data_IF_126257633037
#
_entry.id   IF_126257633037
#
_cell.length_a   1.000
_cell.length_b   1.000
_cell.length_c   1.000
_cell.angle_alpha   90.00
_cell.angle_beta   90.00
_cell.angle_gamma   90.00
#
_symmetry.space_group_name_H-M   'P 1'
#
loop_
_entity.id
_entity.type
_entity.pdbx_description
1 polymer ?
#
# COMPACT_ATOMS: atom_id res chain seq x y z
N UNK A 1 -1.60 21.52 31.24
CA UNK A 1 -1.78 21.41 29.67
C UNK A 1 -1.12 20.22 28.92
N UNK A 2 -1.51 19.41 28.64
CA UNK A 2 -0.67 18.23 27.89
C UNK A 2 -0.35 18.91 26.69
N UNK A 3 0.97 18.38 26.41
CA UNK A 3 1.17 18.94 24.80
C UNK A 3 0.70 18.04 24.08
N UNK A 4 -0.10 18.40 23.06
CA UNK A 4 -0.57 17.44 21.90
C UNK A 4 -0.34 17.14 20.70
N UNK A 5 0.59 15.94 20.59
CA UNK A 5 1.10 15.91 19.40
C UNK A 5 0.49 16.03 17.93
N UNK A 6 1.14 15.87 16.38
CA UNK A 6 0.25 16.00 15.90
C UNK A 6 -0.48 14.47 15.65
N UNK A 7 -1.90 14.70 15.37
CA UNK A 7 -2.64 13.18 15.28
C UNK A 7 -1.83 12.70 14.47
N UNK A 8 -2.30 12.84 13.05
CA UNK A 8 -1.56 12.59 11.53
C UNK A 8 -0.28 11.55 11.86
N UNK A 9 1.17 12.16 12.55
CA UNK A 9 2.03 11.46 12.74
C UNK A 9 1.90 9.83 13.98
N UNK A 10 1.12 10.10 14.96
CA UNK A 10 0.88 8.88 15.76
C UNK A 10 0.23 7.72 15.04
N UNK A 11 -0.49 8.35 14.16
CA UNK A 11 -2.08 7.58 13.77
C UNK A 11 -1.04 6.84 12.13
N UNK A 12 -0.22 7.44 11.70
CA UNK A 12 0.86 6.85 10.21
C UNK A 12 1.49 5.52 11.29
N UNK A 13 2.29 5.82 12.27
CA UNK A 13 2.88 5.35 13.38
C UNK A 13 1.94 3.90 13.46
N UNK A 14 1.22 3.92 14.26
CA UNK A 14 0.11 2.59 14.45
C UNK A 14 -0.35 2.23 13.61
N UNK A 15 -0.69 2.69 11.97
CA UNK A 15 -1.18 1.94 10.91
C UNK A 15 -0.39 1.23 10.66
N UNK A 16 1.04 1.87 10.43
CA UNK A 16 2.41 1.20 9.78
C UNK A 16 2.71 -0.01 11.12
N UNK A 17 2.26 -0.09 12.06
CA UNK A 17 2.38 -1.35 13.04
C UNK A 17 1.89 -2.28 13.13
N UNK A 18 0.20 -1.69 13.07
CA UNK A 18 -0.91 -3.22 12.83
C UNK A 18 -0.81 -3.67 11.46
N UNK A 19 0.01 -2.96 10.42
CA UNK A 19 -0.11 -3.55 9.14
C UNK A 19 0.84 -4.49 8.92
N UNK A 20 2.32 -4.22 9.54
CA UNK A 20 3.06 -4.68 9.40
C UNK A 20 3.02 -6.34 10.62
N UNK A 21 1.98 -6.35 11.70
CA UNK A 21 1.97 -7.10 12.24
C UNK A 21 0.47 -8.24 11.80
N UNK A 22 -0.07 -7.93 10.91
CA UNK A 22 -1.00 -8.07 10.25
C UNK A 22 -0.49 -9.13 8.79
N UNK A 23 0.76 -8.52 8.41
CA UNK A 23 1.23 -9.10 7.37
C UNK A 23 1.99 -10.16 7.84
N UNK A 24 2.73 -10.24 9.01
CA UNK A 24 3.33 -11.06 9.52
C UNK A 24 2.20 -12.43 10.12
N UNK A 25 1.19 -12.25 10.67
CA UNK A 25 0.63 -12.89 10.47
C UNK A 25 -0.05 -14.10 9.24
N UNK A 26 -0.39 -12.94 8.56
CA UNK A 26 -0.69 -13.62 7.17
C UNK A 26 -0.04 -14.57 6.77
N UNK A 27 1.24 -14.03 6.59
CA UNK A 27 2.73 -14.19 5.64
C UNK A 27 2.30 -16.18 7.14
N UNK A 28 2.34 -16.00 8.35
CA UNK A 28 2.16 -17.57 9.35
C UNK A 28 0.99 -18.43 8.89
N UNK A 29 -0.43 -17.88 8.75
CA UNK A 29 -1.06 -18.51 8.48
C UNK A 29 -1.40 -19.12 6.32
N UNK A 30 -0.81 -18.21 6.13
CA UNK A 30 0.00 -18.50 4.75
C UNK A 30 0.44 -20.14 4.47
N UNK A 31 1.35 -19.18 5.29
CA UNK A 31 2.58 -20.62 5.24
C UNK A 31 2.10 -21.82 5.84
N UNK A 32 1.25 -22.05 7.16
CA UNK A 32 0.53 -22.92 7.82
C UNK A 32 -0.35 -23.74 6.78
N UNK A 33 -1.03 -22.72 5.48
CA UNK A 33 -2.54 -22.94 4.50
C UNK A 33 -1.80 -23.66 3.46
N UNK A 34 -0.70 -23.00 2.79
CA UNK A 34 -0.26 -23.59 1.66
C UNK A 34 0.55 -24.58 2.01
N UNK A 35 1.24 -25.42 3.38
CA UNK A 35 1.67 -26.44 4.10
C UNK A 35 0.54 -27.04 4.15
N UNK A 36 -0.67 -26.91 4.55
CA UNK A 36 -1.94 -27.51 4.29
C UNK A 36 -2.67 -27.92 3.08
N UNK A 37 -2.28 -27.37 2.27
CA UNK A 37 -2.75 -27.49 0.77
C UNK A 37 -1.84 -27.89 -0.24
N UNK A 38 -1.02 -27.88 0.26
CA UNK A 38 0.38 -28.94 -0.59
C UNK A 38 0.41 -30.14 0.30
N UNK A 39 -0.42 -30.05 1.46
CA UNK A 39 -0.25 -31.11 1.88
C UNK A 39 -2.17 -31.52 1.36
N UNK A 40 -2.40 -31.42 0.35
CA UNK A 40 -2.86 -32.71 -0.50
C UNK A 40 -2.06 -33.90 -0.26
N UNK A 41 -2.50 -34.82 0.78
CA UNK A 41 -1.86 -36.02 0.59
C UNK A 41 -1.05 -36.19 -0.33
N UNK A 42 0.18 -35.39 -0.83
CA UNK A 42 1.40 -36.14 -1.33
C UNK A 42 2.14 -37.27 -0.75
N UNK A 43 1.05 -38.24 -0.85
CA UNK A 43 1.61 -39.86 -0.96
C UNK A 43 2.75 -40.49 0.10
N UNK A 44 3.09 -39.20 1.04
CA UNK A 44 4.13 -39.93 1.55
C UNK A 44 3.81 -40.22 3.41
N UNK A 45 4.08 -41.46 3.45
CA UNK A 45 3.80 -41.82 4.63
C UNK A 45 4.06 -41.52 5.65
N UNK A 46 3.75 -41.50 6.88
CA UNK A 46 4.37 -41.34 8.50
C UNK A 46 5.23 -41.82 9.03
N UNK A 47 5.00 -43.09 8.26
CA UNK A 47 6.62 -44.24 8.71
C UNK A 47 7.25 -44.02 6.98
N UNK A 48 8.90 -43.61 7.59
CA UNK A 48 9.52 -44.01 6.36
C UNK A 48 10.93 -44.63 6.72
N UNK A 49 11.67 -45.63 6.27
CA UNK A 49 13.19 -45.92 6.67
C UNK A 49 14.01 -45.35 5.64
N UNK A 50 15.02 -44.98 5.98
CA UNK A 50 16.48 -44.81 5.41
C UNK A 50 17.25 -45.63 4.90
N UNK A 51 16.95 -45.99 3.63
CA UNK A 51 17.89 -46.93 3.08
C UNK A 51 18.93 -46.16 1.77
N UNK A 52 19.97 -47.23 1.47
CA UNK A 52 20.89 -46.82 0.31
C UNK A 52 20.75 -47.30 -0.66
N UNK A 53 20.44 -46.68 -1.86
CA UNK A 53 20.45 -46.87 -3.30
C UNK A 53 21.92 -46.81 -4.01
N UNK A 54 21.90 -48.06 -4.98
CA UNK A 54 22.91 -48.08 -5.79
C UNK A 54 22.34 -47.32 -7.11
N UNK A 55 23.39 -46.10 -8.09
CA UNK A 55 23.14 -45.58 -8.88
C UNK A 55 22.94 -46.64 -10.27
N UNK A 56 21.96 -46.41 -10.81
CA UNK A 56 22.22 -47.29 -12.28
C UNK A 56 22.19 -46.61 -13.05
N UNK A 57 21.54 -44.89 -13.54
CA UNK A 57 21.90 -44.14 -14.08
C UNK A 57 21.99 -43.12 -14.46
N UNK A 58 22.27 -42.41 -15.01
CA UNK A 58 22.12 -41.16 -14.67
C UNK A 58 21.57 -40.32 -16.37
N UNK A 59 20.67 -39.74 -16.67
CA UNK A 59 19.91 -38.99 -17.95
C UNK A 59 19.69 -37.70 -17.76
N UNK A 60 20.04 -37.42 -18.68
CA UNK A 60 19.38 -35.46 -19.20
C UNK A 60 18.63 -36.12 -20.14
N UNK A 61 17.66 -34.96 -20.18
CA UNK A 61 16.74 -35.11 -21.52
C UNK A 61 16.44 -33.29 -21.63
N UNK A 62 16.15 -33.29 -22.65
CA UNK A 62 15.21 -31.69 -23.30
C UNK A 62 13.94 -32.05 -22.64
N UNK A 63 13.42 -30.99 -21.76
CA UNK A 63 12.37 -31.37 -21.77
C UNK A 63 11.16 -30.55 -23.17
N UNK A 64 10.52 -30.61 -24.16
CA UNK A 64 9.77 -30.42 -24.87
C UNK A 64 8.89 -29.60 -24.14
N UNK A 65 8.61 -28.21 -23.22
CA UNK A 65 7.45 -27.89 -23.01
C UNK A 65 5.91 -27.80 -23.52
N UNK A 66 5.03 -28.80 -23.62
CA UNK A 66 3.67 -28.35 -24.19
C UNK A 66 3.19 -26.77 -24.27
N UNK A 67 4.12 -25.74 -24.07
CA UNK A 67 3.53 -24.46 -23.97
C UNK A 67 4.19 -23.95 -25.53
N UNK A 68 3.67 -23.95 -26.66
CA UNK A 68 3.76 -23.11 -27.52
C UNK A 68 4.16 -21.49 -27.44
N UNK A 69 5.37 -21.45 -27.72
CA UNK A 69 5.68 -20.05 -27.33
C UNK A 69 7.25 -19.74 -27.04
N UNK A 70 7.94 -18.90 -27.90
CA UNK A 70 9.31 -19.35 -27.94
C UNK A 70 9.86 -19.13 -26.94
N UNK A 71 10.56 -20.01 -26.13
CA UNK A 71 10.96 -19.96 -24.48
C UNK A 71 11.62 -21.60 -24.28
N UNK A 72 13.00 -20.89 -23.98
CA UNK A 72 14.24 -21.85 -23.66
C UNK A 72 13.64 -22.94 -23.49
N UNK A 73 14.31 -24.43 -24.19
CA UNK A 73 14.48 -25.45 -23.70
C UNK A 73 15.51 -25.70 -22.61
N UNK A 74 14.56 -25.84 -21.07
CA UNK A 74 15.49 -26.56 -20.31
C UNK A 74 15.63 -27.86 -20.14
N UNK A 75 16.81 -28.06 -19.89
CA UNK A 75 17.11 -29.34 -19.86
C UNK A 75 16.79 -30.04 -18.33
N UNK A 76 16.80 -30.83 -18.27
CA UNK A 76 15.86 -32.21 -17.27
C UNK A 76 17.00 -33.18 -16.37
N UNK A 77 17.51 -33.20 -15.45
CA UNK A 77 18.27 -34.31 -14.90
C UNK A 77 17.39 -35.29 -14.38
N UNK A 78 17.85 -37.11 -14.92
CA UNK A 78 16.82 -37.56 -13.77
C UNK A 78 18.11 -38.53 -13.30
N UNK A 79 17.96 -38.92 -12.31
CA UNK A 79 18.69 -40.26 -11.27
C UNK A 79 17.92 -41.97 -11.66
N UNK A 80 18.38 -42.51 -11.65
CA UNK A 80 17.48 -43.69 -12.27
C UNK A 80 18.57 -44.82 -11.03
N UNK A 81 17.96 -45.30 -9.83
CA UNK A 81 18.66 -45.83 -8.68
C UNK A 81 17.89 -47.47 -8.83
N UNK A 82 18.79 -48.32 -7.73
CA UNK A 82 17.84 -49.41 -7.43
C UNK A 82 18.41 -49.72 -6.43
N UNK A 83 17.68 -50.12 -5.01
CA UNK A 83 17.50 -50.43 -3.62
C UNK A 83 16.27 -52.10 -3.42
N UNK A 84 16.80 -52.47 -2.06
CA UNK A 84 16.32 -53.56 -1.68
C UNK A 84 15.91 -53.13 -0.31
N UNK A 85 14.70 -54.01 -0.33
CA UNK A 85 13.45 -52.96 1.04
C UNK A 85 13.02 -54.68 1.79
N UNK A 86 13.67 -55.01 2.67
CA UNK A 86 13.76 -56.40 3.64
C UNK A 86 12.11 -56.91 3.80
N UNK A 87 11.10 -55.96 3.61
CA UNK A 87 9.77 -56.40 3.48
C UNK A 87 9.09 -56.59 2.43
N UNK A 88 9.97 -57.14 1.26
CA UNK A 88 9.45 -57.11 -0.53
C UNK A 88 10.47 -57.74 -0.70
N UNK A 89 10.26 -59.43 -1.02
CA UNK A 89 11.17 -60.51 -1.74
C UNK A 89 11.25 -60.55 -3.84
N UNK A 90 11.91 -59.23 -3.73
CA UNK A 90 11.71 -58.86 -5.31
C UNK A 90 13.62 -59.37 -5.73
N UNK A 91 13.16 -60.39 -5.87
CA UNK A 91 14.70 -60.54 -6.44
C UNK A 91 15.96 -60.28 -7.23
N UNK A 92 15.10 -59.10 -8.07
CA UNK A 92 15.86 -57.88 -8.82
C UNK A 92 16.12 -56.89 -8.40
N UNK A 93 15.59 -56.24 -7.17
CA UNK A 93 15.65 -54.85 -6.64
C UNK A 93 14.28 -54.14 -6.91
N UNK A 94 13.96 -52.88 -6.36
CA UNK A 94 13.50 -51.67 -7.36
C UNK A 94 14.09 -50.58 -7.64
N UNK A 95 13.62 -50.67 -9.39
CA UNK A 95 14.51 -49.73 -9.80
C UNK A 95 13.49 -48.40 -9.78
N UNK A 96 13.53 -47.41 -9.34
CA UNK A 96 13.13 -45.92 -9.44
C UNK A 96 13.55 -44.95 -10.28
N UNK A 97 13.16 -43.96 -10.96
CA UNK A 97 13.50 -43.26 -11.37
C UNK A 97 13.19 -41.83 -10.66
N UNK A 98 13.84 -40.51 -10.52
CA UNK A 98 13.45 -39.22 -10.39
C UNK A 98 14.37 -38.37 -10.52
N UNK A 99 13.62 -37.00 -10.70
CA UNK A 99 14.25 -35.65 -11.08
C UNK A 99 15.04 -35.47 -10.14
N UNK A 100 16.09 -34.64 -10.78
CA UNK A 100 17.08 -34.35 -9.63
C UNK A 100 17.97 -32.86 -10.04
N UNK A 101 18.35 -31.76 -8.99
CA UNK A 101 19.08 -30.61 -9.68
C UNK A 101 20.46 -31.15 -10.06
N UNK A 102 20.69 -30.44 -11.89
CA UNK A 102 21.76 -30.64 -11.99
C UNK A 102 23.07 -30.48 -11.13
N UNK A 103 22.92 -29.52 -10.20
CA UNK A 103 24.36 -29.54 -9.18
C UNK A 103 24.68 -30.94 -8.43
N UNK A 104 23.45 -31.68 -8.37
CA UNK A 104 22.99 -33.02 -7.84
C UNK A 104 23.56 -33.98 -8.77
N UNK A 105 22.77 -33.69 -9.87
CA UNK A 105 23.55 -35.05 -11.07
C UNK A 105 24.96 -34.69 -11.57
N UNK A 106 25.60 -34.23 -11.29
CA UNK A 106 26.81 -33.68 -11.30
C UNK A 106 27.70 -34.20 -10.24
N UNK A 107 27.07 -34.34 -9.23
CA UNK A 107 27.89 -34.92 -7.77
C UNK A 107 27.84 -36.46 -7.95
N UNK A 108 26.88 -37.19 -8.73
CA UNK A 108 26.16 -38.50 -8.11
C UNK A 108 27.29 -39.03 -9.96
N UNK A 109 27.68 -40.60 -9.49
CA UNK A 109 28.10 -41.25 -9.84
C UNK A 109 27.67 -42.41 -10.52
N UNK A 110 27.42 -42.91 -11.46
CA UNK A 110 27.13 -44.80 -11.65
C UNK A 110 28.02 -45.50 -11.11
N UNK A 111 27.03 -46.41 -10.07
CA UNK A 111 27.74 -47.18 -9.56
C UNK A 111 28.18 -46.85 -7.70
N UNK A 112 27.86 -45.57 -7.49
CA UNK A 112 27.46 -45.10 -6.29
C UNK A 112 26.19 -45.63 -5.16
N UNK A 113 26.41 -45.15 -3.88
CA UNK A 113 25.77 -45.55 -3.28
C UNK A 113 24.95 -43.60 -3.08
N UNK A 114 23.37 -43.73 -2.91
CA UNK A 114 23.02 -42.70 -2.60
C UNK A 114 21.93 -43.12 -1.32
N UNK A 115 21.68 -41.88 -0.34
CA UNK A 115 20.68 -41.90 0.65
C UNK A 115 19.18 -41.71 -0.16
N UNK A 116 18.32 -42.92 0.45
CA UNK A 116 17.30 -42.95 0.19
C UNK A 116 16.34 -42.67 1.24
N UNK A 117 14.82 -42.08 0.87
CA UNK A 117 13.64 -42.19 2.09
C UNK A 117 12.75 -43.02 1.04
N UNK A 118 12.47 -44.54 1.57
CA UNK A 118 11.53 -44.97 1.16
C UNK A 118 10.25 -45.47 2.24
N UNK A 119 9.28 -45.76 1.57
CA UNK A 119 7.69 -45.84 1.82
C UNK A 119 7.72 -47.01 2.76
N UNK A 120 7.42 -47.51 4.07
CA UNK A 120 7.24 -48.91 4.79
C UNK A 120 6.27 -49.71 4.46
N UNK A 121 4.74 -48.70 4.21
CA UNK A 121 4.15 -49.16 3.75
C UNK A 121 3.83 -49.69 1.84
N UNK A 122 4.55 -48.83 0.99
CA UNK A 122 4.77 -49.19 -0.13
C UNK A 122 6.10 -48.18 -0.66
N UNK A 123 6.98 -49.44 -0.93
CA UNK A 123 8.22 -48.81 -1.44
C UNK A 123 8.03 -48.50 -2.93
N UNK A 124 7.37 -48.43 -4.05
CA UNK A 124 7.08 -47.09 -5.18
C UNK A 124 7.09 -46.03 -4.53
N UNK A 125 6.79 -45.68 -3.82
CA UNK A 125 6.77 -43.92 -3.36
C UNK A 125 8.80 -44.18 -2.62
N UNK A 126 9.18 -43.67 -3.13
CA UNK A 126 10.49 -43.29 -3.08
C UNK A 126 11.02 -42.08 -3.53
N UNK A 127 12.15 -41.28 -3.15
CA UNK A 127 12.77 -40.16 -3.72
C UNK A 127 14.05 -40.08 -2.78
N UNK A 128 15.07 -39.45 -2.80
CA UNK A 128 16.34 -38.65 -2.46
C UNK A 128 16.37 -38.06 -1.32
N UNK A 129 17.21 -38.48 -0.36
CA UNK A 129 16.85 -37.48 0.59
C UNK A 129 16.94 -36.10 1.01
N UNK A 130 18.06 -36.01 -0.22
CA UNK A 130 17.86 -34.50 -0.84
C UNK A 130 16.53 -33.79 -1.18
N UNK A 131 15.91 -34.34 -2.57
CA UNK A 131 14.75 -34.19 -2.25
C UNK A 131 13.60 -34.04 -1.55
N UNK A 132 13.79 -35.34 -0.62
CA UNK A 132 12.73 -35.27 0.71
C UNK A 132 12.99 -33.94 1.76
N UNK A 133 13.90 -33.65 1.99
CA UNK A 133 14.50 -32.35 2.55
C UNK A 133 14.08 -31.03 1.80
N UNK A 134 14.30 -31.01 0.79
CA UNK A 134 14.01 -29.87 -0.09
C UNK A 134 12.58 -29.56 -0.29
N UNK A 135 11.69 -30.24 -0.34
CA UNK A 135 10.49 -30.12 0.04
C UNK A 135 9.72 -29.80 1.15
N UNK A 136 10.32 -30.84 2.31
CA UNK A 136 10.26 -30.45 3.57
C UNK A 136 10.73 -29.24 4.28
N UNK A 137 11.83 -28.63 3.57
CA UNK A 137 12.20 -27.13 3.69
C UNK A 137 11.12 -26.49 4.25
N UNK A 138 11.27 -25.65 5.36
CA UNK A 138 10.71 -24.68 5.89
C UNK A 138 10.57 -22.82 4.69
N UNK A 139 11.56 -22.78 3.98
CA UNK A 139 12.26 -22.32 3.11
C UNK A 139 11.89 -21.66 2.16
N UNK A 140 11.16 -22.95 1.37
CA UNK A 140 10.83 -23.03 0.18
C UNK A 140 9.36 -22.60 0.03
N UNK A 141 8.83 -23.00 1.38
CA UNK A 141 7.39 -22.58 1.97
C UNK A 141 7.06 -21.54 1.80
N UNK A 142 8.18 -20.83 2.72
CA UNK A 142 7.83 -18.90 2.75
C UNK A 142 8.51 -18.65 1.86
N UNK A 143 9.05 -18.86 1.18
CA UNK A 143 9.91 -17.78 -0.41
C UNK A 143 8.48 -18.60 -1.34
N UNK A 144 7.34 -18.94 -1.27
CA UNK A 144 6.65 -19.54 -2.35
C UNK A 144 5.08 -18.74 -1.72
N UNK A 145 5.04 -18.62 -0.27
CA UNK A 145 4.46 -17.55 0.32
C UNK A 145 4.36 -16.20 0.44
N UNK A 146 5.15 -16.00 0.24
CA UNK A 146 6.06 -14.06 1.25
C UNK A 146 5.46 -13.19 -0.38
N UNK A 147 5.25 -13.61 -1.29
CA UNK A 147 4.55 -12.83 -2.28
C UNK A 147 3.49 -12.56 -1.85
N UNK A 148 2.55 -13.43 -1.99
CA UNK A 148 1.15 -13.35 -1.56
C UNK A 148 0.75 -12.38 -0.24
N UNK A 149 1.34 -13.07 0.14
CA UNK A 149 1.34 -11.95 2.10
C UNK A 149 1.90 -10.81 2.18
N UNK A 150 3.10 -10.52 1.38
CA UNK A 150 3.41 -9.18 1.35
C UNK A 150 2.26 -8.38 0.29
N UNK A 151 1.39 -8.81 -0.32
CA UNK A 151 0.61 -8.07 -1.30
C UNK A 151 -0.84 -7.90 -0.30
N UNK A 152 -1.21 -9.09 0.39
CA UNK A 152 -2.07 -9.16 1.27
C UNK A 152 -1.87 -8.27 2.72
N UNK A 153 -0.51 -7.89 2.94
CA UNK A 153 -0.58 -7.24 4.09
C UNK A 153 -0.15 -5.73 3.82
N UNK A 154 -0.36 -5.49 2.67
CA UNK A 154 0.16 -3.96 1.58
C UNK A 154 -1.25 -3.69 1.52
N UNK A 155 -2.24 -4.78 1.28
CA UNK A 155 -4.00 -4.52 0.96
C UNK A 155 -4.34 -3.92 2.41
N UNK A 156 -3.86 -4.24 3.19
CA UNK A 156 -4.09 -4.54 4.68
C UNK A 156 -4.08 -3.04 5.30
N UNK A 157 -2.56 -2.50 5.00
CA UNK A 157 -2.09 -1.22 5.48
C UNK A 157 -2.97 -0.27 4.78
N UNK A 158 -3.00 -0.63 3.37
CA UNK A 158 -3.76 0.47 2.60
C UNK A 158 -5.02 0.62 2.75
N UNK A 159 -5.91 -0.36 3.25
CA UNK A 159 -7.41 -0.57 3.86
C UNK A 159 -7.52 0.77 5.50
N UNK A 160 -6.62 0.06 6.12
CA UNK A 160 -6.35 1.01 7.66
C UNK A 160 -6.36 2.20 7.30
N UNK A 161 -5.12 2.88 6.13
CA UNK A 161 -4.63 4.03 6.21
C UNK A 161 -5.83 4.79 5.64
N UNK A 162 -6.52 3.74 4.92
CA UNK A 162 -7.93 4.34 4.30
C UNK A 162 -8.74 5.02 5.38
N UNK A 163 -9.22 4.42 5.95
CA UNK A 163 -10.08 4.12 7.31
C UNK A 163 -9.77 5.19 8.11
N UNK A 164 -8.56 5.13 8.42
CA UNK A 164 -8.05 6.37 9.00
C UNK A 164 -8.75 7.53 8.66
N UNK A 165 -7.56 7.89 7.50
CA UNK A 165 -7.90 9.21 6.75
C UNK A 165 -9.21 9.90 6.56
N UNK A 166 -10.27 9.24 6.46
CA UNK A 166 -11.67 9.27 6.70
C UNK A 166 -12.37 9.79 7.59
N UNK A 167 -11.76 9.09 8.89
CA UNK A 167 -12.08 9.62 10.34
C UNK A 167 -11.51 10.96 10.44
N UNK A 168 -10.22 11.14 9.87
CA UNK A 168 -9.52 12.24 10.49
C UNK A 168 -10.14 13.68 9.47
N UNK A 169 -10.71 13.18 8.27
CA UNK A 169 -10.97 14.63 7.28
C UNK A 169 -11.97 15.44 7.94
N UNK A 170 -13.15 14.17 8.88
CA UNK A 170 -14.20 15.16 9.70
C UNK A 170 -14.19 15.62 10.90
N UNK A 171 -13.14 15.21 11.56
CA UNK A 171 -12.58 15.66 13.02
C UNK A 171 -12.07 17.17 12.83
N UNK A 172 -12.84 17.83 14.12
CA UNK A 172 -12.01 18.80 14.38
C UNK A 172 -10.88 18.67 16.09
N UNK A 173 -9.31 18.70 15.63
CA UNK A 173 -8.82 18.43 16.54
C UNK A 173 -8.64 19.49 17.78
N UNK A 174 -9.23 19.27 18.75
CA UNK A 174 -8.59 20.37 19.99
C UNK A 174 -7.23 20.60 19.85
N UNK A 175 -7.44 22.07 20.58
CA UNK A 175 -6.11 22.68 20.42
C UNK A 175 -5.32 23.25 19.40
N UNK A 176 -5.92 22.48 17.49
CA UNK A 176 -5.75 23.30 16.77
C UNK A 176 -6.47 23.88 16.23
N UNK A 177 -7.39 24.31 16.56
CA UNK A 177 -8.45 25.52 15.90
C UNK A 177 -9.05 26.24 17.05
N UNK A 178 -9.54 27.20 17.26
CA UNK A 178 -10.07 28.03 17.70
C UNK A 178 -11.64 28.66 16.78
N UNK A 179 -12.44 29.31 17.43
CA UNK A 179 -13.33 30.14 16.08
C UNK A 179 -12.74 30.97 15.57
N UNK A 180 -11.75 31.62 15.61
CA UNK A 180 -11.20 32.18 14.22
C UNK A 180 -9.53 32.32 14.21
N UNK A 181 -9.14 31.04 14.23
CA UNK A 181 -7.88 30.59 13.82
C UNK A 181 -7.60 29.24 13.69
N UNK A 182 -6.39 28.76 13.11
CA UNK A 182 -6.28 27.88 12.52
C UNK A 182 -4.63 27.23 12.43
N UNK A 183 -4.60 26.10 13.08
CA UNK A 183 -3.26 25.58 12.72
C UNK A 183 -2.90 24.91 12.13
N UNK A 184 -2.22 24.92 11.24
CA UNK A 184 -1.57 23.45 10.17
C UNK A 184 -0.46 22.98 10.54
N UNK A 185 0.70 22.09 11.60
CA UNK A 185 1.23 22.03 11.93
C UNK A 185 2.45 20.97 10.73
N UNK A 186 1.08 20.40 9.56
CA UNK A 186 2.14 19.90 8.53
C UNK A 186 2.49 20.45 7.45
N UNK A 187 1.77 21.43 7.35
CA UNK A 187 2.13 23.01 6.32
C UNK A 187 2.80 23.88 6.57
N UNK A 188 2.79 23.86 8.11
CA UNK A 188 3.85 24.75 8.79
C UNK A 188 3.05 26.13 8.78
N UNK A 189 1.69 26.06 8.75
CA UNK A 189 1.16 27.56 8.85
C UNK A 189 -0.06 28.02 9.84
N UNK A 190 -0.02 29.34 9.92
CA UNK A 190 -1.19 29.76 11.34
C UNK A 190 -1.83 30.58 10.31
N UNK A 191 -3.26 30.07 10.24
CA UNK A 191 -4.36 31.18 9.88
C UNK A 191 -4.90 31.98 10.65
N UNK A 192 -5.14 33.11 10.86
CA UNK A 192 -6.26 34.57 11.97
C UNK A 192 -7.19 34.84 11.25
N UNK A 193 -8.42 35.02 11.64
CA UNK A 193 -9.49 35.65 11.18
C UNK A 193 -9.63 36.83 12.26
N UNK A 194 -9.44 37.99 11.84
CA UNK A 194 -9.61 39.15 12.58
C UNK A 194 -10.15 40.33 12.22
N UNK A 195 -11.03 40.92 12.48
CA UNK A 195 -12.18 41.91 11.91
C UNK A 195 -12.03 42.33 10.24
N UNK A 196 -12.54 40.88 9.70
CA UNK A 196 -13.02 40.50 8.51
C UNK A 196 -11.89 40.15 7.70
N UNK A 197 -10.14 41.08 8.48
CA UNK A 197 -8.86 40.36 7.75
C UNK A 197 -8.35 39.13 8.31
N UNK A 198 -7.92 38.26 7.13
CA UNK A 198 -7.18 37.12 7.03
C UNK A 198 -5.81 37.25 6.96
N UNK A 199 -5.35 36.92 8.24
CA UNK A 199 -3.77 37.09 8.63
C UNK A 199 -3.18 35.53 8.20
N UNK A 200 -2.55 35.44 7.31
CA UNK A 200 -1.55 33.60 7.44
C UNK A 200 -0.18 33.95 7.71
N UNK A 201 0.54 32.69 8.00
CA UNK A 201 2.01 33.24 7.96
C UNK A 201 2.77 31.86 8.18
N UNK A 202 3.99 31.45 7.13
CA UNK A 202 4.78 30.07 7.87
C UNK A 202 4.83 29.98 8.87
N UNK A 203 5.68 29.17 9.07
CA UNK A 203 6.30 28.69 10.64
C UNK A 203 7.96 28.17 10.52
N UNK A 204 8.83 28.38 10.58
CA UNK A 204 10.11 27.86 10.27
C UNK A 204 10.68 26.59 11.12
N UNK A 205 10.44 25.12 9.98
CA UNK A 205 10.53 23.75 10.46
C UNK A 205 11.43 23.56 11.83
N UNK A 206 12.43 24.46 12.44
CA UNK A 206 12.86 24.36 13.56
C UNK A 206 11.64 24.38 14.98
N UNK A 207 11.23 25.87 14.46
CA UNK A 207 9.82 26.36 15.39
C UNK A 207 8.57 26.28 15.76
N UNK A 208 8.29 25.30 14.83
CA UNK A 208 7.03 24.09 14.93
C UNK A 208 6.45 23.68 16.50
N UNK A 209 7.02 23.03 16.76
CA UNK A 209 7.22 22.83 18.28
C UNK A 209 6.79 23.66 19.38
N UNK A 210 7.30 24.70 19.23
CA UNK A 210 7.40 26.02 20.09
C UNK A 210 6.12 26.54 19.95
N UNK A 211 5.90 27.44 18.28
CA UNK A 211 4.83 27.69 17.99
C UNK A 211 3.57 26.81 18.53
N UNK A 212 3.65 25.32 18.03
CA UNK A 212 2.44 24.72 18.28
C UNK A 212 1.83 24.78 20.15
N UNK A 213 2.73 25.08 21.19
CA UNK A 213 3.00 24.80 22.38
C UNK A 213 2.43 26.14 22.54
N UNK A 214 2.73 27.32 22.02
CA UNK A 214 2.29 28.58 22.51
C UNK A 214 0.58 28.54 21.78
N UNK A 215 0.38 28.45 20.88
CA UNK A 215 -0.97 28.68 20.27
C UNK A 215 -1.53 27.56 20.92
N UNK A 216 -1.76 26.25 21.64
CA UNK A 216 -1.98 26.09 22.10
C UNK A 216 -2.41 25.93 23.68
N UNK A 217 -1.96 27.21 24.01
CA UNK A 217 -1.81 28.10 25.38
C UNK A 217 -2.31 29.18 25.47
N UNK A 218 -3.01 29.62 24.18
CA UNK A 218 -3.75 30.97 23.55
C UNK A 218 -3.11 32.02 23.18
N UNK A 219 -1.61 31.97 23.12
CA UNK A 219 -0.98 32.93 23.31
C UNK A 219 -1.11 33.82 21.25
N UNK A 220 -1.49 35.12 21.72
CA UNK A 220 -1.49 35.75 20.49
C UNK A 220 -1.15 36.04 18.99
N UNK A 221 -1.67 36.25 18.29
CA UNK A 221 -1.26 36.15 16.60
C UNK A 221 0.07 36.73 16.46
N UNK A 222 0.43 38.14 17.17
CA UNK A 222 1.48 38.81 16.70
C UNK A 222 2.51 38.06 17.55
N UNK A 223 2.55 37.51 18.62
CA UNK A 223 3.34 36.93 19.56
C UNK A 223 3.74 35.35 18.61
N UNK A 224 3.19 35.02 17.98
CA UNK A 224 2.93 33.78 17.61
C UNK A 224 3.73 34.14 16.19
N UNK A 225 3.59 35.19 15.63
CA UNK A 225 4.51 35.84 14.51
C UNK A 225 5.72 35.72 14.51
N UNK A 226 6.35 36.64 15.88
CA UNK A 226 7.31 36.40 16.06
C UNK A 226 8.29 35.55 17.07
N UNK A 227 7.18 34.36 17.58
CA UNK A 227 7.93 32.48 17.37
C UNK A 227 8.16 31.79 16.29
N UNK A 228 7.44 32.49 15.30
CA UNK A 228 7.49 31.56 14.07
C UNK A 228 8.93 31.71 13.13
N UNK A 229 9.71 32.63 13.40
CA UNK A 229 10.17 33.31 12.75
C UNK A 229 10.13 33.21 11.19
N UNK A 230 8.88 33.85 11.01
CA UNK A 230 8.36 33.76 9.52
C UNK A 230 8.55 34.56 9.03
N UNK A 231 9.17 34.06 7.40
CA UNK A 231 9.79 34.73 6.36
C UNK A 231 8.64 35.47 5.50
N UNK A 232 7.20 34.78 5.31
CA UNK A 232 6.58 34.86 5.36
C UNK A 232 4.91 35.38 6.13
N UNK A 233 4.77 36.72 6.16
CA UNK A 233 3.28 36.96 6.41
C UNK A 233 2.70 37.88 5.62
N UNK A 234 1.36 37.51 5.45
CA UNK A 234 0.51 38.20 4.68
C UNK A 234 -1.04 38.66 5.11
N UNK A 235 -1.33 39.67 4.58
CA UNK A 235 -2.91 40.11 5.41
C UNK A 235 -3.59 40.55 4.04
N UNK A 236 -4.79 39.62 3.77
CA UNK A 236 -5.91 39.54 3.29
C UNK A 236 -6.98 39.96 3.80
N UNK A 237 -7.43 41.90 4.14
CA UNK A 237 -8.58 42.03 3.86
C UNK A 237 -9.70 41.32 2.92
N UNK A 238 -10.73 40.50 3.63
CA UNK A 238 -11.64 39.99 3.18
C UNK A 238 -12.70 40.86 2.22
N UNK A 239 -12.86 42.28 2.36
CA UNK A 239 -13.63 43.16 1.83
C UNK A 239 -13.08 43.36 0.13
N UNK A 240 -11.88 43.57 0.00
CA UNK A 240 -11.07 43.76 -0.72
C UNK A 240 -10.50 42.29 -1.86
N UNK A 241 -10.95 41.27 -1.31
CA UNK A 241 -10.89 40.06 -2.05
C UNK A 241 -11.43 40.13 -3.47
N UNK A 242 -10.89 39.34 -4.63
CA UNK A 242 -12.21 39.24 -5.98
C UNK A 242 -12.63 38.02 -6.26
N UNK A 243 -12.17 37.02 -5.66
CA UNK A 243 -12.55 35.40 -5.70
C UNK A 243 -11.77 35.24 -4.67
N UNK A 244 -12.88 34.11 -3.96
CA UNK A 244 -12.82 32.90 -2.84
C UNK A 244 -13.10 31.42 -4.06
N UNK A 245 -12.39 30.56 -3.37
CA UNK A 245 -12.38 29.32 -4.00
C UNK A 245 -12.13 28.13 -3.22
N UNK A 246 -13.41 27.10 -3.33
CA UNK A 246 -12.88 25.54 -2.41
C UNK A 246 -13.26 24.35 -3.61
N UNK A 247 -12.90 23.55 -2.98
CA UNK A 247 -13.53 22.08 -3.51
C UNK A 247 -13.87 21.06 -2.57
N UNK A 248 -14.84 20.64 -2.18
CA UNK A 248 -14.94 19.69 -1.05
C UNK A 248 -14.13 18.28 -0.82
N UNK A 249 -13.16 17.97 -2.17
CA UNK A 249 -12.09 17.21 -2.07
C UNK A 249 -10.81 17.89 -1.64
N UNK A 250 -10.42 19.05 -1.53
CA UNK A 250 -9.26 19.80 -0.95
C UNK A 250 -9.70 20.22 0.47
N UNK A 251 -8.06 20.24 1.06
CA UNK A 251 -7.69 20.76 2.22
C UNK A 251 -7.57 22.56 1.83
N UNK A 252 -7.78 23.21 0.99
CA UNK A 252 -7.50 24.26 0.24
C UNK A 252 -8.70 25.42 0.24
N UNK A 253 -8.26 26.64 0.81
CA UNK A 253 -9.00 27.57 0.13
C UNK A 253 -8.30 28.62 -0.79
N UNK A 254 -8.80 28.63 -1.96
CA UNK A 254 -7.98 29.63 -2.84
C UNK A 254 -8.22 31.16 -3.30
N UNK A 255 -7.67 31.82 -2.53
CA UNK A 255 -8.34 33.28 -2.77
C UNK A 255 -7.25 34.33 -3.60
N UNK A 256 -7.96 34.90 -4.15
CA UNK A 256 -7.21 36.01 -5.36
C UNK A 256 -7.23 37.60 -4.79
N UNK A 257 -6.11 38.24 -4.43
CA UNK A 257 -6.55 39.66 -3.88
C UNK A 257 -5.30 40.38 -4.44
N UNK A 258 -5.33 41.46 -4.83
CA UNK A 258 -4.13 42.49 -5.76
C UNK A 258 -3.93 41.99 -7.01
N UNK A 259 -4.50 40.74 -7.55
CA UNK A 259 -3.79 40.17 -9.06
C UNK A 259 -2.45 38.95 -8.49
N UNK A 260 -2.78 38.85 -6.85
CA UNK A 260 -1.94 37.67 -6.67
C UNK A 260 -3.24 36.78 -5.99
N UNK A 261 -2.55 35.15 -6.56
CA UNK A 261 -3.34 34.08 -5.89
C UNK A 261 -3.10 33.43 -4.21
N UNK A 262 -3.47 33.00 -3.64
CA UNK A 262 -3.09 32.74 -2.14
C UNK A 262 -3.95 31.44 -2.48
N UNK A 263 -2.90 30.43 -1.95
CA UNK A 263 -3.69 28.79 -1.03
C UNK A 263 -3.61 28.64 0.19
N UNK A 264 -4.65 28.65 0.88
CA UNK A 264 -4.01 28.80 2.50
C UNK A 264 -4.88 27.24 2.23
N UNK A 265 -3.63 26.44 3.29
CA UNK A 265 -4.40 25.12 3.60
C UNK A 265 -4.80 24.74 4.68
N UNK A 266 -5.73 23.54 4.94
CA UNK A 266 -6.00 23.69 6.57
C UNK A 266 -5.75 22.44 6.92
N UNK A 267 -5.40 21.87 8.20
CA UNK A 267 -4.89 20.63 8.73
C UNK A 267 -6.00 19.37 8.22
N UNK A 268 -7.41 19.57 8.06
CA UNK A 268 -8.41 18.63 7.28
C UNK A 268 -9.21 19.38 6.82
N UNK A 269 -10.58 18.57 6.36
CA UNK A 269 -11.55 18.70 5.34
C UNK A 269 -12.36 19.94 6.82
N UNK A 270 -12.20 19.46 7.95
CA UNK A 270 -13.42 19.89 9.03
C UNK A 270 -12.84 21.16 9.14
N UNK A 271 -11.32 21.30 9.56
CA UNK A 271 -11.03 22.70 10.13
C UNK A 271 -11.28 23.69 8.47
N UNK A 272 -11.09 23.58 7.31
CA UNK A 272 -11.26 24.03 6.23
C UNK A 272 -12.73 24.84 6.45
N UNK A 273 -13.58 23.17 6.69
CA UNK A 273 -15.60 23.48 6.36
C UNK A 273 -15.92 24.86 7.47
N UNK A 274 -14.99 24.72 8.69
CA UNK A 274 -15.08 25.66 9.92
C UNK A 274 -14.36 27.10 9.46
N UNK A 275 -13.65 27.17 8.70
CA UNK A 275 -12.94 28.27 8.17
C UNK A 275 -13.92 29.07 7.25
N UNK A 276 -13.95 28.23 6.55
CA UNK A 276 -15.19 28.60 5.44
C UNK A 276 -16.38 29.19 6.38
N UNK A 277 -17.17 28.98 7.16
CA UNK A 277 -18.31 29.20 7.92
C UNK A 277 -17.84 30.76 8.53
N UNK A 278 -16.91 30.81 9.02
CA UNK A 278 -16.25 32.26 9.63
C UNK A 278 -16.18 33.31 8.99
N UNK A 279 -15.11 32.46 7.66
CA UNK A 279 -14.96 33.65 6.65
C UNK A 279 -16.35 34.15 5.65
N UNK A 280 -17.03 33.37 5.28
CA UNK A 280 -18.74 33.63 5.22
C UNK A 280 -19.02 35.02 5.38
N UNK A 281 -19.00 35.27 6.33
CA UNK A 281 -19.82 36.41 7.55
C UNK A 281 -18.94 37.67 6.98
N UNK A 282 -17.76 37.94 6.44
CA UNK A 282 -16.82 38.81 6.55
C UNK A 282 -16.57 39.17 5.15
N UNK A 283 -17.29 37.89 3.98
CA UNK A 283 -17.30 38.39 2.42
C UNK A 283 -17.95 39.68 2.22
N UNK A 284 -17.86 40.26 1.23
CA UNK A 284 -18.77 41.23 0.42
C UNK A 284 -20.00 40.88 -0.29
N UNK A 285 -21.09 41.54 0.02
CA UNK A 285 -21.94 41.12 -0.35
C UNK A 285 -22.48 41.12 -1.93
N UNK A 286 -21.42 41.83 -2.64
CA UNK A 286 -21.58 41.94 -3.93
C UNK A 286 -20.75 40.93 -5.00
N UNK A 287 -20.09 39.52 -4.10
CA UNK A 287 -19.77 38.61 -4.64
C UNK A 287 -20.86 37.54 -4.74
N UNK A 288 -20.59 37.12 -6.14
CA UNK A 288 -21.84 36.23 -6.75
C UNK A 288 -21.40 34.91 -6.22
N UNK A 289 -21.96 33.98 -5.52
CA UNK A 289 -22.40 32.27 -5.09
C UNK A 289 -22.03 31.82 -6.71
N UNK A 290 -21.15 30.48 -6.65
CA UNK A 290 -21.67 29.81 -8.02
C UNK A 290 -21.00 28.22 -6.86
N UNK A 291 -21.72 27.68 -7.17
CA UNK A 291 -21.87 26.04 -6.67
C UNK A 291 -21.63 25.18 -8.05
N UNK A 292 -20.47 24.68 -8.68
CA UNK A 292 -20.50 23.61 -9.45
C UNK A 292 -19.99 22.14 -9.38
N UNK A 293 -21.09 21.09 -9.56
CA UNK A 293 -20.67 19.74 -9.54
C UNK A 293 -20.39 19.34 -10.30
N UNK A 294 -19.14 18.33 -10.44
CA UNK A 294 -18.50 17.68 -11.34
C UNK A 294 -18.93 16.30 -11.59
N UNK A 295 -19.79 16.01 -12.66
CA UNK A 295 -20.16 14.90 -12.71
C UNK A 295 -19.31 13.57 -12.01
N UNK A 296 -20.04 12.62 -11.19
CA UNK A 296 -18.98 11.41 -10.46
C UNK A 296 -18.20 10.61 -11.56
N UNK A 297 -18.93 10.75 -13.32
CA UNK A 297 -17.84 10.08 -13.65
C UNK A 297 -16.53 10.03 -14.39
N UNK A 298 -16.59 11.90 -14.69
CA UNK A 298 -15.33 12.91 -14.63
C UNK A 298 -14.30 12.12 -14.06
N UNK A 299 -14.73 12.61 -12.90
CA UNK A 299 -13.40 12.66 -11.93
C UNK A 299 -13.17 10.76 -11.36
N UNK A 300 -13.72 10.19 -11.68
CA UNK A 300 -13.40 8.79 -12.27
C UNK A 300 -12.30 8.48 -12.90
N UNK A 301 -12.33 9.05 -14.27
CA UNK A 301 -11.44 8.38 -15.13
C UNK A 301 -10.06 8.00 -14.96
N UNK A 302 -9.46 9.10 -14.58
CA UNK A 302 -7.76 8.85 -14.33
C UNK A 302 -7.85 7.33 -13.46
N UNK A 303 -8.43 6.91 -12.41
CA UNK A 303 -8.60 5.20 -11.76
C UNK A 303 -8.87 4.48 -12.88
N UNK A 304 -10.02 5.17 -13.86
CA UNK A 304 -9.97 4.10 -14.63
C UNK A 304 -9.10 3.49 -15.51
N UNK A 305 -8.52 4.56 -15.94
CA UNK A 305 -7.13 4.54 -17.14
C UNK A 305 -6.00 3.51 -16.28
N UNK A 306 -5.65 3.68 -15.62
CA UNK A 306 -4.96 3.48 -14.48
C UNK A 306 -4.80 1.74 -14.25
N UNK A 307 -6.54 1.32 -14.13
CA UNK A 307 -7.12 0.54 -14.32
C UNK A 307 -6.42 -0.36 -14.93
N UNK A 308 -6.74 0.17 -16.34
CA UNK A 308 -6.44 -0.43 -17.52
C UNK A 308 -5.24 -1.12 -18.08
N UNK A 309 -4.39 0.49 -17.65
CA UNK A 309 -2.98 0.05 -17.85
C UNK A 309 -2.52 -0.97 -17.16
N UNK A 310 -3.00 -1.35 -15.44
CA UNK A 310 -2.45 -2.16 -14.80
C UNK A 310 -2.81 -3.85 -15.58
N UNK A 311 -4.10 -3.94 -15.88
CA UNK A 311 -4.48 -5.14 -16.63
C UNK A 311 -3.97 -5.11 -18.00
N UNK A 312 -3.02 -4.46 -18.65
CA UNK A 312 -2.71 -4.41 -20.23
C UNK A 312 -1.05 -4.92 -19.39
N UNK A 313 -0.28 -4.38 -18.67
CA UNK A 313 0.80 -4.64 -18.22
C UNK A 313 1.07 -6.06 -17.52
N UNK A 314 -0.18 -6.77 -16.66
CA UNK A 314 -0.58 -7.97 -16.10
C UNK A 314 -0.57 -9.38 -17.21
N UNK A 315 -1.46 -8.68 -18.50
CA UNK A 315 -1.30 -9.71 -19.43
C UNK A 315 -0.36 -9.58 -20.34
N UNK A 316 0.65 -8.99 -20.50
CA UNK A 316 1.96 -8.70 -21.17
C UNK A 316 2.72 -9.68 -20.46
N UNK A 317 2.75 -9.30 -19.17
CA UNK A 317 3.90 -10.27 -17.87
C UNK A 317 3.57 -11.81 -17.92
N UNK A 318 2.42 -12.25 -18.25
CA UNK A 318 2.24 -13.20 -18.13
C UNK A 318 2.34 -14.11 -16.97
N UNK A 319 2.55 -13.68 -15.93
CA UNK A 319 3.23 -14.21 -14.67
C UNK A 319 2.57 -14.33 -13.66
N UNK A 320 2.45 -15.20 -12.79
CA UNK A 320 1.33 -15.17 -11.33
C UNK A 320 1.96 -14.16 -10.66
N UNK A 321 3.43 -13.83 -10.27
CA UNK A 321 3.45 -12.86 -9.76
C UNK A 321 2.75 -11.34 -10.12
N UNK A 322 2.91 -11.05 -11.83
CA UNK A 322 2.68 -9.67 -12.25
C UNK A 322 0.85 -9.94 -11.69
N UNK A 323 0.21 -10.85 -11.92
CA UNK A 323 -0.80 -10.57 -11.93
C UNK A 323 -1.52 -10.54 -10.11
N UNK A 324 -0.44 -11.16 -9.43
CA UNK A 324 -0.86 -10.82 -8.17
C UNK A 324 -0.76 -9.28 -7.52
N UNK A 325 -0.05 -8.82 -8.27
CA UNK A 325 1.03 -7.43 -7.67
C UNK A 325 -0.15 -5.89 -8.19
N UNK A 326 0.03 -6.29 -9.92
CA UNK A 326 -1.31 -5.74 -10.57
C UNK A 326 -2.44 -5.59 -9.56
N UNK A 327 -3.21 -7.08 -9.37
CA UNK A 327 -4.28 -6.85 -8.73
C UNK A 327 -4.37 -6.16 -7.29
N UNK A 328 -3.39 -6.70 -6.76
CA UNK A 328 -3.07 -6.20 -5.78
C UNK A 328 -2.95 -4.30 -5.74
N UNK A 329 -2.65 -3.92 -6.23
CA UNK A 329 -2.83 -2.38 -6.88
C UNK A 329 -3.60 -1.60 -6.99
N UNK A 330 -4.88 -2.56 -7.46
CA UNK A 330 -6.09 -2.21 -8.08
C UNK A 330 -7.15 -2.64 -7.07
N UNK A 331 -6.91 -3.52 -6.44
CA UNK A 331 -7.88 -3.60 -4.77
C UNK A 331 -7.71 -2.99 -3.75
N UNK A 332 -6.40 -2.45 -4.15
CA UNK A 332 -5.88 -1.78 -2.60
C UNK A 332 -6.08 0.16 -2.87
N UNK A 333 -5.56 0.41 -3.75
CA UNK A 333 -5.37 1.79 -4.19
C UNK A 333 -6.53 2.92 -5.08
N UNK A 334 -6.83 1.58 -6.56
CA UNK A 334 -7.57 2.22 -7.49
C UNK A 334 -8.85 2.32 -7.11
N UNK A 335 -9.54 0.98 -6.64
CA UNK A 335 -10.48 0.64 -6.61
C UNK A 335 -11.32 1.38 -5.14
N UNK A 336 -10.64 1.72 -4.05
CA UNK A 336 -11.08 2.41 -2.93
C UNK A 336 -11.40 4.21 -3.34
N UNK A 337 -10.43 4.37 -3.93
CA UNK A 337 -10.30 5.96 -4.68
C UNK A 337 -11.40 5.77 -5.55
N UNK A 338 -11.37 5.10 -6.57
CA UNK A 338 -12.81 5.32 -7.26
C UNK A 338 -13.64 5.19 -6.68
N UNK A 339 -14.20 4.35 -5.82
CA UNK A 339 -15.28 4.13 -4.71
C UNK A 339 -15.54 5.64 -4.37
N UNK A 340 -14.95 6.28 -3.70
CA UNK A 340 -14.50 7.55 -2.99
C UNK A 340 -15.36 8.89 -3.98
N UNK A 341 -14.53 8.30 -5.08
CA UNK A 341 -15.18 9.79 -5.85
C UNK A 341 -16.53 9.60 -6.38
N UNK A 342 -16.51 8.15 -6.35
CA UNK A 342 -18.31 7.91 -6.61
C UNK A 342 -19.40 8.65 -5.77
N UNK A 343 -18.78 8.22 -4.50
CA UNK A 343 -19.60 8.38 -2.67
C UNK A 343 -19.48 10.25 -2.38
N UNK A 344 -18.55 10.78 -2.56
CA UNK A 344 -18.46 11.85 -2.34
C UNK A 344 -18.95 13.14 -3.44
N UNK A 345 -19.75 12.55 -4.22
CA UNK A 345 -19.16 13.72 -5.56
C UNK A 345 -18.32 14.74 -5.56
N UNK A 346 -18.16 15.55 -6.24
CA UNK A 346 -17.16 17.06 -6.05
C UNK A 346 -17.62 17.80 -6.19
N UNK A 347 -18.11 19.26 -5.17
CA UNK A 347 -18.33 20.27 -4.89
C UNK A 347 -17.65 20.90 -4.93
N UNK A 348 -17.51 22.36 -6.11
CA UNK A 348 -16.80 23.40 -6.36
C UNK A 348 -17.60 24.62 -6.16
N UNK A 349 -17.30 25.23 -4.87
CA UNK A 349 -17.37 26.58 -4.24
C UNK A 349 -17.01 27.58 -4.82
N UNK A 350 -17.53 28.48 -5.46
CA UNK A 350 -17.06 29.74 -5.89
C UNK A 350 -17.64 31.02 -5.67
N UNK A 351 -17.13 32.15 -4.89
CA UNK A 351 -17.41 33.23 -4.86
C UNK A 351 -16.27 34.17 -5.76
N UNK A 352 -17.23 35.12 -6.09
CA UNK A 352 -16.44 35.84 -7.20
C UNK A 352 -17.34 37.01 -7.59
N UNK A 353 -16.52 38.15 -7.81
CA UNK A 353 -17.00 39.24 -8.34
C UNK A 353 -17.51 39.54 -9.76
N UNK A 354 -18.55 39.51 -10.23
CA UNK A 354 -19.15 39.48 -11.49
C UNK A 354 -18.99 40.98 -12.47
N UNK A 355 -18.50 41.62 -11.88
CA UNK A 355 -17.45 42.57 -12.71
C UNK A 355 -16.04 42.11 -13.68
N UNK A 356 -15.81 41.28 -12.75
CA UNK A 356 -14.26 40.96 -13.04
C UNK A 356 -14.26 39.37 -13.85
N UNK A 357 -15.29 39.34 -14.26
CA UNK A 357 -15.27 38.05 -15.31
C UNK A 357 -15.72 38.33 -16.77
N UNK A 358 -15.79 39.50 -16.85
CA UNK A 358 -15.63 40.13 -18.38
C UNK A 358 -14.66 39.58 -19.50
N UNK A 359 -13.48 39.45 -18.56
CA UNK A 359 -12.24 39.03 -19.69
C UNK A 359 -11.99 37.75 -19.00
N UNK A 360 -12.46 36.51 -19.88
CA UNK A 360 -11.96 35.38 -20.35
C UNK A 360 -12.83 34.78 -21.26
N UNK A 361 -13.25 35.11 -22.42
CA UNK A 361 -13.41 34.16 -23.87
C UNK A 361 -12.62 33.34 -23.84
#
# INVERSE_FOLDING_TARGET
MTNIPSPWGRWRRHARWLAGIVTIAATLIGCLFFRFATWQPLDWPTQVDHLYGEVVQLRSDFADGKHQGAGRRQEEFYLVYRFHHDDVRAESGFVSRVRITEKAYRSYQVGGHIPLVVSRSNPSLNDTFDNYQRRHSWGNTLLSVLPFSLVGGLLFYFMLMYFSLKTHDDIMHEGFYTEHSWLDVEQRQVVFLHRGTLYYFDIDPKQIDKVRRAYQRGVDCNSLRLLSHSSYFRDLPLEDITRLSTSDRSRQLDIAYQAERHAIRFMNQAHKKHALEQIKHYLPDYMAYEETDTPIWQAGLPCVFAILVLITVSAVLQTLVGYAVCGGIIVAILLPRLLMTYLTGNRRRVWANQQAQGIVI
#
